data_IF_966695026129
#
_entry.id   IF_966695026129
#
_cell.length_a   1.000
_cell.length_b   1.000
_cell.length_c   1.000
_cell.angle_alpha   90.00
_cell.angle_beta   90.00
_cell.angle_gamma   90.00
#
_symmetry.space_group_name_H-M   'P 1'
#
loop_
_entity.id
_entity.type
_entity.pdbx_description
1 polymer ?
#
# COMPACT_ATOMS: atom_id res chain seq x y z
N UNK A 1 16.65 53.20 8.53
CA UNK A 1 15.47 52.18 9.27
C UNK A 1 14.52 51.70 7.63
N UNK A 2 14.10 52.09 6.42
CA UNK A 2 14.08 51.77 5.27
C UNK A 2 14.60 50.28 4.70
N UNK A 3 15.99 50.07 4.68
CA UNK A 3 16.75 49.48 4.07
C UNK A 3 16.58 48.16 4.57
N UNK A 4 16.62 48.07 6.06
CA UNK A 4 16.71 46.65 7.37
C UNK A 4 15.28 46.01 6.87
N UNK A 5 13.86 46.96 6.86
CA UNK A 5 12.54 46.25 6.48
C UNK A 5 12.74 45.76 5.47
N UNK A 6 13.77 45.84 4.68
CA UNK A 6 12.83 45.15 3.18
C UNK A 6 13.91 44.24 2.81
N UNK A 7 14.98 43.85 3.59
CA UNK A 7 15.93 42.72 3.24
C UNK A 7 15.09 41.63 4.64
N UNK A 8 14.50 42.46 5.90
CA UNK A 8 14.43 41.45 6.61
C UNK A 8 12.71 40.61 5.95
N UNK A 9 12.21 41.54 5.12
CA UNK A 9 10.59 40.65 4.15
C UNK A 9 10.73 39.96 3.44
N UNK A 10 12.16 40.31 2.64
CA UNK A 10 13.06 39.53 1.38
C UNK A 10 13.29 37.96 2.10
N UNK A 11 13.83 38.66 3.02
CA UNK A 11 14.17 37.10 4.03
C UNK A 11 13.59 36.13 4.58
N UNK A 12 12.56 36.38 5.34
CA UNK A 12 11.25 35.77 5.51
C UNK A 12 10.60 35.20 4.58
N UNK A 13 10.31 36.29 2.99
CA UNK A 13 9.64 35.29 2.32
C UNK A 13 10.10 33.86 1.84
N UNK A 14 11.91 33.80 1.81
CA UNK A 14 12.68 33.38 1.06
C UNK A 14 12.64 32.16 1.97
N UNK A 15 12.89 32.53 3.47
CA UNK A 15 12.28 30.96 4.90
C UNK A 15 10.91 30.72 4.47
N UNK A 16 9.82 31.62 4.34
CA UNK A 16 8.47 31.01 4.25
C UNK A 16 8.59 30.11 2.83
N UNK A 17 9.58 30.56 1.65
CA UNK A 17 9.44 29.71 0.52
C UNK A 17 9.78 28.28 0.69
N UNK A 18 10.99 28.31 1.63
CA UNK A 18 11.67 26.96 2.05
C UNK A 18 11.26 26.21 2.89
N UNK A 19 10.14 26.83 4.09
CA UNK A 19 9.43 25.87 4.83
C UNK A 19 8.52 25.55 4.04
N UNK A 20 7.71 26.07 3.17
CA UNK A 20 6.56 25.47 2.75
C UNK A 20 6.84 24.49 1.66
N UNK A 21 8.08 24.38 0.87
CA UNK A 21 8.80 23.41 0.20
C UNK A 21 9.11 22.28 1.17
N UNK A 22 9.62 21.99 1.98
CA UNK A 22 9.96 20.84 3.47
C UNK A 22 8.45 20.42 3.77
N UNK A 23 7.48 21.05 4.16
CA UNK A 23 6.45 20.65 4.51
C UNK A 23 5.47 19.66 3.26
N UNK A 24 5.65 20.35 1.87
CA UNK A 24 5.23 19.81 1.11
C UNK A 24 5.78 18.74 0.50
N UNK A 25 6.84 18.55 0.92
CA UNK A 25 7.54 17.35 0.67
C UNK A 25 7.68 16.37 1.88
N UNK A 26 7.40 16.61 2.89
CA UNK A 26 6.91 15.53 4.10
C UNK A 26 5.85 15.20 3.81
N UNK A 27 4.63 16.39 2.95
CA UNK A 27 3.62 15.46 2.52
C UNK A 27 3.18 14.47 1.89
N UNK A 28 3.95 15.01 0.45
CA UNK A 28 4.39 13.78 -0.39
C UNK A 28 5.21 12.67 0.08
N UNK A 29 6.10 12.68 0.72
CA UNK A 29 6.89 11.43 1.52
C UNK A 29 5.55 10.17 2.84
N UNK A 30 5.02 11.73 3.56
CA UNK A 30 4.19 10.12 4.04
C UNK A 30 2.77 9.82 3.34
N UNK A 31 2.27 10.67 2.21
CA UNK A 31 1.62 10.41 1.53
C UNK A 31 1.88 8.72 0.65
N UNK A 32 3.30 8.98 -0.23
CA UNK A 32 3.73 7.28 -0.72
C UNK A 32 4.02 6.52 -0.12
N UNK A 33 4.43 6.72 1.53
CA UNK A 33 4.58 5.49 2.87
C UNK A 33 2.72 4.86 2.61
N UNK A 34 1.93 5.68 2.99
CA UNK A 34 0.64 5.50 3.13
C UNK A 34 -0.09 4.63 1.82
N UNK A 35 0.46 4.91 0.95
CA UNK A 35 0.02 4.10 -0.46
C UNK A 35 0.98 2.98 -0.62
N UNK A 36 1.95 2.30 0.21
CA UNK A 36 3.26 1.17 0.22
C UNK A 36 4.63 1.49 -0.67
N UNK A 37 4.86 2.64 -0.66
CA UNK A 37 6.26 2.97 -1.13
C UNK A 37 6.85 2.65 0.37
N UNK A 38 7.87 2.34 0.09
CA UNK A 38 9.43 2.51 0.93
C UNK A 38 9.92 3.78 1.09
N UNK A 39 9.75 4.31 1.92
CA UNK A 39 10.37 5.98 2.46
C UNK A 39 11.69 5.70 3.35
N UNK A 40 11.69 4.46 3.53
CA UNK A 40 12.60 4.69 4.90
C UNK A 40 14.06 5.69 5.05
N UNK A 41 14.58 5.75 3.73
CA UNK A 41 16.26 6.18 3.50
C UNK A 41 16.13 7.48 2.83
N UNK A 42 14.34 8.22 1.87
CA UNK A 42 14.45 9.50 1.76
C UNK A 42 13.87 10.27 2.63
N UNK A 43 14.61 11.89 2.88
CA UNK A 43 14.15 12.88 3.69
C UNK A 43 13.52 14.02 2.49
N UNK A 44 12.78 14.81 3.17
CA UNK A 44 12.65 16.33 2.63
C UNK A 44 13.40 17.01 1.66
N UNK A 45 14.95 16.67 2.44
CA UNK A 45 16.12 17.51 2.18
C UNK A 45 16.52 16.87 1.30
N UNK A 46 16.26 15.69 0.60
CA UNK A 46 17.37 14.62 -0.32
C UNK A 46 16.23 14.94 -1.89
N UNK A 47 14.99 15.50 -1.70
CA UNK A 47 14.26 15.61 -2.56
C UNK A 47 14.14 17.08 -2.89
N UNK A 48 14.65 18.03 -1.82
CA UNK A 48 14.63 19.15 -2.09
C UNK A 48 16.30 19.37 -3.02
N UNK A 49 16.98 18.63 -2.64
CA UNK A 49 18.27 18.34 -3.31
C UNK A 49 18.41 17.66 -4.46
N UNK A 50 17.46 17.34 -4.97
CA UNK A 50 16.81 16.48 -6.58
C UNK A 50 18.08 15.27 -6.87
N UNK A 51 18.28 14.55 -5.60
CA UNK A 51 19.13 13.23 -5.26
C UNK A 51 18.42 12.34 -6.76
N UNK A 52 19.03 12.23 -8.04
CA UNK A 52 18.43 12.05 -9.47
C UNK A 52 17.88 10.51 -8.94
N UNK A 53 18.65 9.35 -7.97
CA UNK A 53 18.23 7.71 -8.02
C UNK A 53 17.29 7.63 -7.10
N UNK A 54 17.10 9.08 -5.94
CA UNK A 54 16.01 8.64 -4.99
C UNK A 54 14.57 9.48 -5.56
N UNK A 55 14.94 10.02 -6.66
CA UNK A 55 13.38 10.85 -6.71
C UNK A 55 12.88 9.90 -7.91
N UNK A 56 13.79 8.97 -8.63
CA UNK A 56 13.44 8.25 -10.03
C UNK A 56 13.06 6.85 -9.45
N UNK A 57 13.64 6.38 -8.11
CA UNK A 57 13.48 5.40 -7.08
C UNK A 57 11.64 5.62 -6.66
N UNK A 58 11.59 6.68 -6.13
CA UNK A 58 10.31 7.05 -5.32
C UNK A 58 8.97 6.93 -6.85
N UNK A 59 9.49 7.85 -7.56
CA UNK A 59 8.41 7.94 -9.21
C UNK A 59 8.19 6.13 -9.37
N UNK A 60 9.21 5.55 -9.57
CA UNK A 60 9.56 4.17 -10.20
C UNK A 60 8.30 3.43 -9.16
N UNK A 61 8.40 3.65 -7.94
CA UNK A 61 7.29 3.16 -7.06
C UNK A 61 5.85 3.72 -6.91
N UNK A 62 5.58 4.75 -7.20
CA UNK A 62 4.29 5.50 -7.35
C UNK A 62 3.71 4.26 -8.80
N UNK A 63 4.23 4.41 -9.53
CA UNK A 63 4.33 3.75 -11.45
C UNK A 63 4.04 2.81 -10.87
N UNK A 64 4.90 1.91 -10.46
CA UNK A 64 4.36 0.40 -9.82
C UNK A 64 2.92 0.31 -9.17
N UNK A 65 2.98 1.18 -8.39
CA UNK A 65 1.73 1.04 -7.63
C UNK A 65 0.30 1.31 -8.00
N UNK A 66 0.47 2.00 -8.89
CA UNK A 66 -0.43 2.71 -9.79
C UNK A 66 -0.90 1.27 -11.10
N UNK A 67 -0.09 0.68 -11.42
CA UNK A 67 -0.05 -0.07 -12.47
C UNK A 67 -0.96 -1.19 -11.81
N UNK A 68 -0.07 -2.01 -10.45
CA UNK A 68 -0.37 -3.34 -9.88
C UNK A 68 -2.06 -3.52 -9.17
N UNK A 69 -2.65 -2.10 -9.28
CA UNK A 69 -3.67 -1.69 -8.59
C UNK A 69 -4.85 -2.74 -8.56
N UNK A 70 -5.16 -3.32 -9.65
CA UNK A 70 -5.84 -3.90 -10.52
C UNK A 70 -5.65 -5.11 -10.42
N UNK A 71 -4.35 -6.09 -9.98
CA UNK A 71 -3.76 -7.01 -10.60
C UNK A 71 -4.03 -8.02 -9.56
N UNK A 72 -5.08 -8.38 -9.22
CA UNK A 72 -5.62 -9.15 -8.15
C UNK A 72 -6.66 -9.79 -8.54
N UNK A 73 -6.58 -11.27 -7.46
CA UNK A 73 -7.77 -11.89 -7.99
C UNK A 73 -9.51 -11.44 -6.83
N UNK A 74 -9.17 -10.65 -5.93
CA UNK A 74 -10.37 -9.94 -5.19
C UNK A 74 -11.00 -8.99 -6.70
N UNK A 75 -10.00 -8.16 -7.60
CA UNK A 75 -10.51 -7.54 -8.49
C UNK A 75 -10.67 -8.01 -9.57
N UNK A 76 -9.76 -9.03 -10.60
CA UNK A 76 -10.40 -9.58 -11.34
C UNK A 76 -10.52 -11.15 -11.52
N UNK A 77 -11.81 -11.85 -11.21
CA UNK A 77 -12.35 -12.87 -10.81
C UNK A 77 -11.13 -13.95 -11.78
N UNK A 78 -11.20 -13.33 -13.05
CA UNK A 78 -10.78 -14.46 -14.18
C UNK A 78 -9.31 -14.83 -14.16
N UNK A 79 -8.60 -14.14 -13.32
CA UNK A 79 -7.43 -14.23 -12.70
C UNK A 79 -7.73 -15.93 -12.13
N UNK A 80 -8.59 -16.81 -11.82
CA UNK A 80 -8.65 -17.55 -11.05
C UNK A 80 -8.58 -18.92 -12.40
N UNK A 81 -8.19 -18.59 -13.85
CA UNK A 81 -7.99 -18.97 -14.71
C UNK A 81 -6.11 -19.41 -15.02
N UNK A 82 -5.80 -18.62 -13.73
CA UNK A 82 -4.47 -19.04 -13.77
C UNK A 82 -3.77 -20.39 -12.92
N UNK A 83 -5.06 -20.89 -11.97
CA UNK A 83 -4.39 -22.21 -11.36
C UNK A 83 -4.08 -22.95 -11.95
N UNK A 84 -2.83 -23.79 -11.74
CA UNK A 84 -2.22 -24.63 -11.36
C UNK A 84 -3.17 -26.36 -11.29
N UNK A 85 -3.06 -27.13 -12.26
CA UNK A 85 -3.66 -28.45 -11.94
C UNK A 85 -2.78 -29.08 -10.41
N UNK A 86 -4.35 -29.35 -9.21
CA UNK A 86 -3.56 -29.16 -7.71
C UNK A 86 -3.45 -28.60 -7.44
N UNK A 87 -3.59 -27.29 -7.51
CA UNK A 87 -3.08 -25.82 -6.82
C UNK A 87 -4.49 -25.60 -5.91
N UNK A 88 -4.19 -24.79 -4.82
CA UNK A 88 -5.31 -24.23 -4.18
C UNK A 88 -5.65 -23.51 -4.55
N UNK A 89 -6.68 -22.18 -4.20
CA UNK A 89 -7.05 -20.29 -4.92
C UNK A 89 -5.99 -20.04 -3.81
N UNK A 90 -6.25 -20.40 -2.37
CA UNK A 90 -5.37 -19.62 -1.12
C UNK A 90 -3.69 -19.77 -1.55
N UNK A 91 -3.35 -20.62 -2.40
CA UNK A 91 -2.05 -20.12 -2.76
C UNK A 91 -1.33 -19.37 -4.14
N UNK A 92 -2.54 -19.44 -4.53
CA UNK A 92 -2.84 -18.09 -5.66
C UNK A 92 -2.76 -16.30 -5.11
N UNK A 93 -3.46 -16.98 -4.27
CA UNK A 93 -4.12 -15.63 -3.61
C UNK A 93 -2.38 -14.87 -2.68
N UNK A 94 -1.29 -15.49 -2.59
CA UNK A 94 -0.41 -15.48 -2.15
C UNK A 94 0.64 -15.09 -1.99
N UNK A 95 0.73 -14.80 -4.32
CA UNK A 95 1.64 -14.45 -5.26
C UNK A 95 1.53 -12.77 -5.43
N UNK A 96 2.53 -12.37 -5.73
CA UNK A 96 3.30 -10.98 -5.89
C UNK A 96 2.44 -10.53 -7.23
N UNK A 97 1.84 -8.82 -7.29
CA UNK A 97 1.47 -8.96 -8.88
C UNK A 97 2.91 -9.21 -9.89
N UNK A 98 3.37 -9.13 -9.87
CA UNK A 98 4.67 -9.73 -10.65
C UNK A 98 4.75 -11.39 -10.84
N UNK A 99 4.56 -11.84 -9.99
CA UNK A 99 4.75 -13.57 -10.06
C UNK A 99 2.93 -13.79 -10.15
N UNK A 100 1.89 -13.35 -10.35
CA UNK A 100 0.68 -13.00 -11.31
C UNK A 100 0.74 -12.79 -12.91
N UNK A 101 1.33 -11.34 -12.58
CA UNK A 101 1.75 -11.05 -14.36
C UNK A 101 2.62 -12.30 -15.09
N UNK A 102 3.52 -12.99 -14.16
CA UNK A 102 4.59 -13.86 -15.06
C UNK A 102 3.50 -15.34 -15.58
N UNK A 103 2.44 -15.09 -14.55
CA UNK A 103 2.02 -16.96 -14.93
C UNK A 103 0.97 -16.57 -15.59
N UNK A 104 0.71 -15.20 -15.81
CA UNK A 104 -0.45 -15.14 -16.74
C UNK A 104 0.22 -14.97 -18.26
N UNK A 105 1.69 -14.20 -18.23
CA UNK A 105 1.95 -14.51 -19.88
C UNK A 105 2.26 -15.75 -20.01
N UNK A 106 2.41 -16.70 -18.79
CA UNK A 106 2.97 -18.25 -19.00
C UNK A 106 2.18 -18.79 -19.29
N UNK A 107 0.68 -18.32 -19.24
CA UNK A 107 -0.48 -19.14 -19.29
C UNK A 107 -0.80 -19.13 -20.61
N UNK A 108 -0.93 -17.71 -21.14
CA UNK A 108 -0.51 -17.37 -23.07
C UNK A 108 0.11 -17.70 -23.59
N UNK A 109 1.50 -18.03 -23.16
CA UNK A 109 2.69 -18.53 -24.17
C UNK A 109 2.44 -20.36 -24.32
N UNK A 110 1.86 -20.42 -23.28
CA UNK A 110 1.62 -22.24 -23.13
C UNK A 110 0.19 -22.54 -24.45
N UNK A 111 -0.83 -21.59 -24.44
CA UNK A 111 -1.93 -22.22 -25.11
C UNK A 111 -1.27 -21.62 -26.99
N UNK A 112 -0.25 -20.80 -26.83
CA UNK A 112 0.44 -20.40 -28.02
C UNK A 112 1.53 -21.84 -28.59
N UNK A 113 1.59 -22.77 -27.59
CA UNK A 113 2.42 -23.93 -27.86
C UNK A 113 4.22 -23.14 -27.63
N UNK A 114 4.29 -21.99 -27.16
CA UNK A 114 5.73 -21.45 -26.91
C UNK A 114 6.15 -22.18 -25.85
N UNK A 115 7.60 -21.61 -25.54
CA UNK A 115 8.45 -22.31 -24.00
C UNK A 115 8.06 -20.98 -23.31
N UNK A 116 7.45 -21.15 -22.28
CA UNK A 116 7.74 -20.43 -20.11
C UNK A 116 8.65 -19.97 -20.62
N UNK A 117 8.43 -18.39 -19.75
CA UNK A 117 9.60 -17.88 -19.61
C UNK A 117 9.58 -17.79 -17.72
N UNK A 118 10.90 -17.09 -17.29
CA UNK A 118 10.85 -16.85 -16.15
C UNK A 118 11.22 -15.76 -14.93
N UNK A 119 11.45 -15.01 -16.29
CA UNK A 119 11.52 -13.40 -15.64
C UNK A 119 11.44 -12.28 -16.76
N UNK A 120 11.09 -11.19 -16.25
CA UNK A 120 10.89 -9.75 -17.79
C UNK A 120 12.23 -9.29 -18.05
N UNK A 121 13.62 -9.92 -17.74
CA UNK A 121 14.55 -9.39 -18.62
C UNK A 121 15.29 -10.29 -19.38
N UNK A 122 16.00 -11.44 -18.99
CA UNK A 122 16.92 -12.42 -19.91
C UNK A 122 15.84 -12.81 -20.76
N UNK A 123 14.21 -13.74 -20.79
CA UNK A 123 13.69 -14.11 -21.18
C UNK A 123 12.87 -13.53 -22.34
N UNK A 124 12.99 -11.96 -22.37
CA UNK A 124 11.92 -11.85 -23.65
C UNK A 124 12.84 -10.59 -23.99
N UNK A 125 14.21 -10.39 -24.10
CA UNK A 125 14.70 -9.77 -25.07
C UNK A 125 14.95 -9.77 -26.37
N UNK A 126 15.06 -11.57 -26.93
CA UNK A 126 14.49 -11.38 -28.44
C UNK A 126 12.83 -11.12 -28.92
N UNK A 127 12.19 -10.32 -28.10
CA UNK A 127 10.76 -10.18 -28.44
C UNK A 127 9.93 -11.68 -28.67
N UNK A 128 10.47 -12.51 -28.74
CA UNK A 128 9.35 -13.79 -29.84
C UNK A 128 8.23 -14.04 -28.74
N UNK A 129 8.34 -14.20 -27.19
CA UNK A 129 7.42 -14.44 -26.46
C UNK A 129 6.69 -13.11 -26.26
N UNK A 130 6.85 -11.86 -26.53
CA UNK A 130 6.04 -10.88 -26.65
C UNK A 130 5.23 -10.65 -28.16
N UNK A 131 5.60 -11.15 -29.20
CA UNK A 131 4.70 -12.06 -30.58
C UNK A 131 3.59 -12.74 -30.32
N UNK A 132 4.26 -13.92 -29.64
CA UNK A 132 3.19 -15.29 -29.02
C UNK A 132 1.80 -14.34 -28.31
N UNK A 133 2.74 -13.63 -27.22
CA UNK A 133 1.89 -13.10 -26.25
C UNK A 133 0.54 -11.45 -26.96
N UNK A 134 1.26 -11.12 -27.35
CA UNK A 134 0.37 -10.06 -28.18
C UNK A 134 -0.87 -10.76 -29.45
N UNK A 135 -0.86 -11.89 -29.91
CA UNK A 135 -1.16 -12.75 -30.59
C UNK A 135 -1.88 -13.05 -29.97
N UNK A 136 -2.35 -13.84 -28.91
CA UNK A 136 -3.19 -14.51 -27.71
C UNK A 136 -4.18 -13.64 -27.44
N UNK A 137 -3.70 -12.37 -26.69
CA UNK A 137 -4.30 -11.43 -26.00
C UNK A 137 -5.61 -10.35 -26.98
N UNK A 138 -4.57 -10.10 -28.72
CA UNK A 138 -5.38 -9.48 -29.37
C UNK A 138 -6.84 -9.87 -29.69
N UNK A 139 -7.78 -9.17 -29.75
CA UNK A 139 -9.32 -9.40 -29.75
C UNK A 139 -9.43 -10.08 -31.49
N UNK A 140 -10.24 -11.13 -31.31
CA UNK A 140 -10.47 -12.23 -32.46
C UNK A 140 -11.20 -12.02 -33.09
N UNK A 141 -12.51 -11.13 -32.76
CA UNK A 141 -13.68 -10.91 -33.68
C UNK A 141 -14.69 -11.58 -33.16
N UNK A 142 -14.86 -12.29 -32.16
CA UNK A 142 -15.57 -13.03 -31.70
C UNK A 142 -17.16 -12.93 -31.34
N UNK A 143 -16.80 -11.97 -30.30
CA UNK A 143 -17.81 -11.05 -29.89
C UNK A 143 -18.58 -10.09 -30.75
N UNK A 144 -19.69 -9.70 -30.82
CA UNK A 144 -20.74 -8.71 -31.61
C UNK A 144 -20.03 -7.19 -31.98
N UNK A 145 -19.54 -6.93 -30.91
CA UNK A 145 -18.80 -5.04 -30.63
C UNK A 145 -16.84 -5.01 -30.75
N UNK A 146 -16.55 -6.32 -30.55
CA UNK A 146 -14.79 -6.20 -30.84
C UNK A 146 -14.22 -6.46 -32.09
N UNK A 147 -13.44 -5.43 -32.29
CA UNK A 147 -13.48 -5.04 -33.09
C UNK A 147 -11.92 -6.14 -33.98
N UNK A 148 -11.13 -6.81 -34.73
CA UNK A 148 -10.74 -7.80 -34.88
C UNK A 148 -9.35 -7.30 -35.08
N UNK A 149 -8.86 -7.34 -34.61
CA UNK A 149 -6.74 -7.22 -34.56
C UNK A 149 -6.19 -8.14 -34.88
N UNK A 150 -5.37 -8.08 -35.82
CA UNK A 150 -4.71 -9.01 -36.66
C UNK A 150 -3.21 -8.48 -36.21
N UNK A 151 -2.22 -9.29 -35.65
CA UNK A 151 -1.09 -8.90 -35.54
C UNK A 151 0.10 -10.01 -36.20
N UNK A 152 0.85 -9.01 -37.20
CA UNK A 152 1.53 -9.30 -38.24
C UNK A 152 2.82 -9.98 -37.64
N UNK A 153 3.43 -10.97 -38.21
CA UNK A 153 4.66 -11.80 -37.83
C UNK A 153 5.83 -12.08 -38.78
N UNK A 154 5.88 -11.21 -40.07
CA UNK A 154 6.74 -10.33 -40.81
C UNK A 154 8.03 -10.13 -39.94
N UNK A 155 7.74 -9.45 -38.64
CA UNK A 155 9.24 -9.06 -38.18
C UNK A 155 9.47 -10.16 -37.29
N UNK A 156 8.82 -11.24 -37.06
CA UNK A 156 9.24 -12.69 -36.09
C UNK A 156 10.70 -12.90 -36.39
N UNK A 157 10.96 -13.45 -37.29
CA UNK A 157 11.89 -13.52 -38.26
C UNK A 157 13.64 -12.63 -38.07
N UNK A 158 13.09 -11.75 -38.20
CA UNK A 158 14.05 -10.33 -38.30
C UNK A 158 15.29 -11.20 -37.40
N UNK A 159 16.58 -10.39 -38.18
CA UNK A 159 17.60 -11.33 -37.31
C UNK A 159 18.09 -10.20 -36.65
N UNK A 160 17.79 -8.92 -36.49
CA UNK A 160 18.55 -8.13 -36.02
C UNK A 160 17.61 -7.67 -34.82
N UNK A 161 17.64 -7.88 -33.55
CA UNK A 161 16.89 -7.97 -31.77
C UNK A 161 15.81 -6.49 -32.04
N UNK A 162 17.13 -5.51 -32.51
CA UNK A 162 16.11 -4.22 -32.21
C UNK A 162 15.22 -3.59 -33.07
N UNK A 163 15.41 -4.35 -34.24
CA UNK A 163 14.09 -3.86 -35.65
C UNK A 163 13.05 -4.99 -35.29
N UNK A 164 13.57 -6.32 -34.69
CA UNK A 164 12.36 -7.28 -33.95
C UNK A 164 11.77 -6.74 -33.22
N UNK A 165 12.23 -6.38 -32.24
CA UNK A 165 11.39 -5.61 -31.03
C UNK A 165 10.82 -4.29 -31.47
N UNK A 166 11.13 -3.31 -32.25
CA UNK A 166 10.58 -1.99 -33.13
C UNK A 166 9.10 -2.70 -34.23
N UNK A 167 9.43 -3.87 -34.83
CA UNK A 167 8.30 -4.38 -35.16
C UNK A 167 7.05 -4.77 -34.58
N UNK A 168 7.64 -5.16 -33.10
CA UNK A 168 6.43 -5.88 -32.26
C UNK A 168 6.36 -4.64 -31.33
N UNK A 169 6.54 -3.87 -31.26
CA UNK A 169 5.60 -2.32 -30.48
C UNK A 169 5.09 -1.78 -31.77
N UNK A 170 4.93 -1.81 -32.60
CA UNK A 170 4.18 -1.68 -33.57
C UNK A 170 2.87 -2.46 -33.55
N UNK A 171 2.97 -3.89 -33.21
CA UNK A 171 1.77 -4.55 -32.94
C UNK A 171 1.36 -4.24 -31.82
N UNK A 172 1.93 -3.27 -30.50
CA UNK A 172 1.50 -3.52 -29.47
C UNK A 172 0.61 -1.91 -29.43
N UNK A 173 1.26 -1.54 -30.80
CA UNK A 173 0.49 0.10 -30.48
C UNK A 173 -0.26 0.31 -31.24
N UNK A 174 -1.01 -1.48 -32.32
CA UNK A 174 -2.50 -1.60 -32.89
C UNK A 174 -3.64 -1.95 -31.71
N UNK A 175 -3.24 -2.23 -30.58
CA UNK A 175 -3.69 -2.37 -29.37
C UNK A 175 -3.88 -0.94 -28.62
N UNK A 176 -3.42 -0.26 -28.88
CA UNK A 176 -2.82 1.08 -27.94
C UNK A 176 -2.26 0.53 -26.54
N UNK A 177 -1.35 -0.05 -26.50
CA UNK A 177 -0.66 -0.93 -25.57
C UNK A 177 0.28 -0.13 -25.90
N UNK A 178 1.21 0.47 -26.73
CA UNK A 178 2.60 1.43 -26.69
C UNK A 178 3.29 1.80 -25.65
N UNK A 179 3.36 1.62 -24.32
CA UNK A 179 3.56 2.05 -23.51
C UNK A 179 4.97 1.53 -23.10
N UNK A 180 5.53 2.60 -21.78
CA UNK A 180 6.67 2.51 -21.02
C UNK A 180 7.96 2.03 -21.81
N UNK A 181 7.88 0.97 -22.95
CA UNK A 181 9.46 0.29 -22.84
C UNK A 181 9.67 1.25 -24.96
N UNK A 182 10.92 1.74 -24.98
CA UNK A 182 11.37 1.59 -25.82
C UNK A 182 12.65 0.08 -26.64
N UNK A 183 12.09 0.11 -28.31
CA UNK A 183 12.84 -1.42 -28.72
C UNK A 183 13.92 -1.69 -28.16
N UNK A 184 15.32 -0.33 -27.39
CA UNK A 184 16.59 -0.64 -26.74
C UNK A 184 16.06 -1.18 -25.60
N UNK A 185 15.03 -0.75 -24.89
CA UNK A 185 14.72 -1.20 -23.70
C UNK A 185 14.96 -3.28 -23.53
N UNK A 186 13.53 -3.04 -24.40
CA UNK A 186 13.13 -4.58 -24.57
C UNK A 186 14.84 -5.52 -25.14
N UNK A 187 15.48 -5.00 -25.89
CA UNK A 187 16.39 -5.53 -26.33
C UNK A 187 17.42 -5.91 -24.93
N UNK A 188 17.86 -4.70 -24.31
CA UNK A 188 18.21 -4.27 -22.74
C UNK A 188 18.40 -5.13 -22.06
N UNK A 189 17.16 -5.90 -22.06
CA UNK A 189 16.26 -6.56 -20.72
C UNK A 189 16.19 -6.05 -19.97
N UNK A 190 15.30 -4.57 -19.44
CA UNK A 190 14.95 -3.61 -18.68
C UNK A 190 14.15 -4.57 -17.65
N UNK A 191 14.04 -5.09 -16.47
CA UNK A 191 12.99 -5.53 -16.21
C UNK A 191 11.71 -4.56 -14.83
N UNK A 192 12.28 -3.42 -14.84
CA UNK A 192 11.22 -2.27 -14.09
C UNK A 192 10.68 -2.20 -15.64
N UNK A 193 10.64 -1.61 -16.85
CA UNK A 193 10.16 -0.94 -18.20
C UNK A 193 9.47 -2.10 -19.01
N UNK A 194 9.59 -3.58 -18.84
CA UNK A 194 9.15 -5.05 -19.63
C UNK A 194 7.96 -5.16 -18.41
N UNK A 195 8.09 -5.17 -17.22
CA UNK A 195 7.36 -5.73 -16.05
C UNK A 195 6.34 -4.63 -16.32
N UNK A 196 6.11 -2.58 -16.76
CA UNK A 196 5.49 -1.98 -16.54
C UNK A 196 4.68 -2.45 -18.08
N UNK A 197 5.71 -2.33 -19.33
CA UNK A 197 4.75 -2.80 -20.17
C UNK A 197 3.95 -3.98 -20.33
N UNK A 198 4.20 -5.30 -20.10
CA UNK A 198 3.50 -6.24 -19.31
C UNK A 198 1.98 -6.47 -18.41
N UNK A 199 2.07 -5.41 -17.64
CA UNK A 199 1.13 -5.04 -16.77
C UNK A 199 0.16 -4.26 -17.64
N UNK A 200 0.78 -3.07 -18.31
CA UNK A 200 -0.19 -2.10 -19.12
C UNK A 200 -0.96 -3.48 -20.10
N UNK A 201 -0.68 -4.12 -20.78
CA UNK A 201 -1.10 -5.42 -21.42
C UNK A 201 -2.06 -5.70 -20.79
N UNK A 202 -1.87 -6.54 -19.57
CA UNK A 202 -2.99 -7.19 -18.89
C UNK A 202 -4.13 -6.27 -18.37
N UNK A 203 -4.11 -4.91 -18.04
CA UNK A 203 -5.13 -3.97 -17.67
C UNK A 203 -5.36 -3.98 -19.03
N UNK A 204 -5.44 -3.86 -19.76
CA UNK A 204 -5.83 -3.45 -21.60
C UNK A 204 -6.60 -4.95 -22.17
N UNK A 205 -6.20 -5.67 -22.17
CA UNK A 205 -6.53 -6.93 -22.38
C UNK A 205 -6.38 -8.09 -21.36
N UNK A 206 -6.76 -8.38 -20.88
CA UNK A 206 -6.79 -9.62 -19.78
C UNK A 206 -6.44 -10.77 -20.42
N UNK A 207 -7.11 -11.04 -21.64
CA UNK A 207 -8.11 -12.49 -22.52
C UNK A 207 -7.79 -13.29 -21.76
N UNK A 208 -8.52 -13.87 -20.49
CA UNK A 208 -8.95 -14.48 -19.78
C UNK A 208 -10.65 -14.65 -19.50
N UNK A 209 -11.02 -16.32 -19.62
CA UNK A 209 -12.31 -16.41 -19.42
C UNK A 209 -12.52 -16.99 -18.00
N UNK A 210 -13.35 -16.72 -17.52
CA UNK A 210 -13.99 -17.56 -16.41
C UNK A 210 -13.93 -19.18 -15.91
N UNK A 211 -13.72 -19.93 -15.52
CA UNK A 211 -14.05 -21.27 -15.82
C UNK A 211 -15.64 -22.32 -15.06
N UNK A 212 -16.37 -22.21 -16.59
CA UNK A 212 -17.79 -22.54 -16.22
C UNK A 212 -17.81 -23.58 -14.71
N UNK A 213 -16.73 -24.29 -14.27
CA UNK A 213 -16.92 -24.91 -13.28
C UNK A 213 -16.38 -24.53 -11.87
N UNK A 214 -16.13 -23.37 -11.66
CA UNK A 214 -15.21 -22.86 -10.45
C UNK A 214 -16.56 -23.04 -9.41
N UNK A 215 -16.47 -24.01 -8.68
CA UNK A 215 -17.12 -24.48 -7.33
C UNK A 215 -17.04 -23.47 -6.21
N UNK A 216 -16.10 -22.18 -6.58
CA UNK A 216 -16.09 -21.12 -5.69
C UNK A 216 -17.04 -20.13 -5.49
N UNK A 217 -17.55 -19.88 -4.32
CA UNK A 217 -18.74 -18.78 -4.06
C UNK A 217 -17.61 -17.05 -4.07
N UNK A 218 -17.67 -16.81 -5.31
CA UNK A 218 -16.93 -15.48 -5.02
C UNK A 218 -17.51 -14.46 -4.23
N UNK A 219 -18.28 -14.54 -3.97
CA UNK A 219 -19.19 -13.34 -3.07
C UNK A 219 -18.15 -13.89 -1.23
N UNK A 220 -17.94 -14.90 -1.00
CA UNK A 220 -16.61 -15.00 -0.10
C UNK A 220 -15.56 -14.68 -0.42
N UNK A 221 -14.96 -14.13 -1.28
CA UNK A 221 -13.53 -13.30 -1.77
C UNK A 221 -13.33 -12.06 -0.81
N UNK A 222 -14.18 -12.27 0.12
CA UNK A 222 -13.21 -10.83 0.98
C UNK A 222 -11.93 -10.44 0.49
N UNK A 223 -11.74 -9.51 -0.77
CA UNK A 223 -10.37 -8.76 -0.80
C UNK A 223 -9.53 -8.51 0.78
N UNK A 224 -8.24 -7.86 0.60
CA UNK A 224 -7.83 -6.92 1.69
C UNK A 224 -8.81 -6.07 1.75
N UNK A 225 -8.86 -6.12 2.96
CA UNK A 225 -9.34 -5.09 4.10
C UNK A 225 -8.68 -3.68 3.92
N UNK A 226 -9.45 -2.65 4.39
CA UNK A 226 -8.91 -1.44 4.89
C UNK A 226 -7.78 -1.37 5.45
N UNK A 227 -8.21 -2.31 6.87
CA UNK A 227 -7.24 -2.32 8.02
C UNK A 227 -6.17 -3.29 7.85
N UNK A 228 -6.20 -4.50 7.00
CA UNK A 228 -5.05 -5.26 6.25
C UNK A 228 -4.01 -4.42 5.49
N UNK A 229 -4.44 -3.75 4.60
CA UNK A 229 -4.32 -2.54 3.63
C UNK A 229 -3.36 -1.39 4.51
N UNK A 230 -3.81 -0.78 5.52
CA UNK A 230 -3.08 0.06 6.41
C UNK A 230 -1.78 -0.51 7.14
N UNK A 231 -2.17 -1.65 7.81
CA UNK A 231 -1.22 -2.14 8.29
C UNK A 231 0.22 -2.87 7.78
N UNK A 232 -0.56 -3.28 5.97
CA UNK A 232 0.70 -4.01 5.30
C UNK A 232 1.42 -2.63 4.81
N UNK A 233 1.30 -1.56 4.72
CA UNK A 233 1.37 -0.23 4.33
C UNK A 233 2.06 0.57 5.27
N UNK A 234 1.73 0.07 6.83
CA UNK A 234 2.45 0.83 7.72
C UNK A 234 3.78 -0.35 8.20
N UNK A 235 3.89 -1.55 7.70
CA UNK A 235 4.55 -2.28 8.25
C UNK A 235 5.83 -2.34 6.94
N UNK A 236 5.58 -1.83 5.86
CA UNK A 236 6.68 -1.76 4.51
C UNK A 236 7.69 -0.61 5.04
N UNK A 237 6.58 0.29 5.37
CA UNK A 237 7.44 1.87 5.49
C UNK A 237 8.45 1.59 6.35
N UNK A 238 8.53 0.45 7.55
CA UNK A 238 9.72 0.45 8.78
C UNK A 238 10.55 -0.20 7.71
N UNK A 239 10.44 -0.36 6.73
CA UNK A 239 11.53 -1.25 5.74
C UNK A 239 11.82 -2.60 6.52
N UNK A 240 11.42 -3.30 6.53
CA UNK A 240 10.83 -5.04 6.71
C UNK A 240 11.42 -5.39 6.06
N UNK A 241 11.89 -6.63 5.84
CA UNK A 241 12.17 -7.53 4.46
C UNK A 241 12.49 -9.14 5.18
N UNK A 242 11.30 -9.92 4.16
CA UNK A 242 10.72 -9.76 3.23
C UNK A 242 9.64 -8.34 2.97
N UNK A 243 9.17 -7.81 2.24
CA UNK A 243 8.22 -7.13 1.78
C UNK A 243 7.04 -7.64 2.07
N UNK A 244 6.28 -7.30 2.77
CA UNK A 244 4.76 -7.66 3.13
C UNK A 244 4.25 -7.50 2.13
N UNK A 245 3.49 -8.24 1.22
CA UNK A 245 2.01 -8.29 0.43
C UNK A 245 1.05 -8.82 1.37
N UNK A 246 1.31 -10.00 2.31
CA UNK A 246 -0.36 -10.27 2.74
C UNK A 246 0.03 -11.01 4.07
N UNK A 247 -1.17 -10.17 5.19
CA UNK A 247 -0.18 -9.99 6.00
C UNK A 247 -0.92 -11.34 7.29
N UNK A 248 -1.34 -12.38 6.14
CA UNK A 248 -1.54 -13.56 6.68
C UNK A 248 0.05 -14.93 7.25
N UNK A 249 1.18 -13.79 7.21
CA UNK A 249 1.95 -15.49 6.86
C UNK A 249 2.64 -15.04 8.46
N UNK A 250 2.83 -16.13 9.29
CA UNK A 250 3.78 -16.08 10.23
C UNK A 250 4.88 -15.28 10.69
N UNK A 251 5.62 -15.11 9.50
CA UNK A 251 6.97 -14.76 8.97
C UNK A 251 6.66 -12.98 9.30
N UNK A 252 5.10 -12.28 8.97
CA UNK A 252 5.07 -11.02 9.37
C UNK A 252 5.26 -10.70 11.09
N UNK A 253 4.64 -11.57 11.44
CA UNK A 253 4.50 -11.54 12.97
C UNK A 253 6.34 -11.40 14.06
N UNK A 254 6.67 -12.11 13.27
CA UNK A 254 8.40 -12.60 13.66
C UNK A 254 8.87 -11.02 13.45
N UNK A 255 8.42 -10.63 12.03
CA UNK A 255 9.73 -9.05 11.82
C UNK A 255 9.32 -7.73 11.74
N UNK A 256 8.05 -7.99 12.52
CA UNK A 256 8.06 -7.05 13.53
C UNK A 256 8.37 -6.57 15.17
N UNK A 257 9.01 -7.99 15.46
CA UNK A 257 9.53 -8.26 16.84
C UNK A 257 10.76 -7.44 16.44
N UNK A 258 11.69 -7.63 15.40
CA UNK A 258 13.08 -7.73 15.29
C UNK A 258 13.02 -5.87 15.08
N UNK A 259 12.20 -5.56 14.31
CA UNK A 259 12.51 -4.00 13.83
C UNK A 259 12.14 -3.14 15.19
N UNK A 260 10.92 -3.35 15.74
CA UNK A 260 10.25 -2.75 16.82
C UNK A 260 11.44 -2.15 18.37
N UNK A 261 12.51 -3.64 18.37
CA UNK A 261 13.29 -3.73 19.60
C UNK A 261 12.78 -3.85 20.50
N UNK A 262 11.98 -4.41 20.67
CA UNK A 262 11.61 -5.05 21.80
C UNK A 262 12.13 -6.27 21.91
N UNK A 263 13.10 -6.40 23.21
CA UNK A 263 13.94 -7.73 23.63
C UNK A 263 12.86 -8.26 24.77
N UNK A 264 11.88 -9.53 23.73
CA UNK A 264 11.60 -10.18 24.34
C UNK A 264 12.44 -11.59 25.10
N UNK A 265 13.00 -11.65 25.93
CA UNK A 265 13.27 -12.92 26.63
C UNK A 265 12.71 -13.95 26.52
N UNK A 266 12.90 -15.16 25.67
CA UNK A 266 11.65 -16.00 25.49
C UNK A 266 12.37 -16.49 26.70
N UNK A 267 11.57 -17.61 27.71
CA UNK A 267 12.20 -18.64 28.89
C UNK A 267 11.37 -19.61 27.46
N UNK A 268 11.97 -20.30 26.96
CA UNK A 268 11.82 -21.45 26.63
C UNK A 268 10.39 -22.01 25.86
N UNK A 269 9.91 -21.25 24.91
CA UNK A 269 8.94 -21.88 24.14
C UNK A 269 9.11 -23.03 23.71
N UNK A 270 8.78 -24.24 23.95
CA UNK A 270 8.50 -26.06 23.53
C UNK A 270 7.50 -25.64 21.99
N UNK A 271 8.21 -25.75 21.22
CA UNK A 271 7.59 -25.56 19.78
C UNK A 271 6.83 -26.55 19.64
N UNK A 272 5.67 -26.71 19.70
CA UNK A 272 4.44 -27.99 18.96
C UNK A 272 4.60 -28.10 17.84
N UNK A 273 5.48 -28.86 16.74
CA UNK A 273 5.42 -29.11 15.49
C UNK A 273 4.29 -29.77 14.49
N UNK A 274 3.13 -29.14 14.66
CA UNK A 274 2.08 -29.48 14.06
C UNK A 274 2.42 -29.21 12.65
N UNK A 275 2.50 -30.37 12.27
CA UNK A 275 2.90 -30.61 10.82
C UNK A 275 2.14 -31.63 10.72
N UNK A 276 0.62 -31.81 9.58
CA UNK A 276 -0.55 -32.59 9.15
C UNK A 276 -1.43 -32.93 10.18
N UNK A 277 -2.71 -32.25 9.80
CA UNK A 277 -3.77 -32.50 10.43
C UNK A 277 -5.27 -31.36 10.42
N UNK A 278 -6.30 -31.33 9.45
CA UNK A 278 -7.10 -30.91 9.38
C UNK A 278 -7.47 -29.87 9.77
N UNK A 279 -7.84 -28.72 8.73
CA UNK A 279 -8.42 -27.72 9.04
C UNK A 279 -9.62 -27.62 9.69
N UNK A 280 -10.84 -27.59 10.60
CA UNK A 280 -11.54 -27.36 10.97
C UNK A 280 -11.81 -26.53 12.57
N UNK A 281 -11.94 -25.43 12.73
CA UNK A 281 -12.41 -24.87 13.76
C UNK A 281 -11.58 -24.09 14.54
N UNK A 282 -10.55 -23.69 14.07
CA UNK A 282 -10.10 -22.07 14.95
C UNK A 282 -10.17 -21.47 13.73
N UNK A 283 -10.74 -20.05 13.59
CA UNK A 283 -10.63 -19.20 12.96
C UNK A 283 -9.22 -18.47 12.71
N UNK A 284 -9.49 -17.54 11.62
CA UNK A 284 -8.28 -16.84 10.93
C UNK A 284 -7.88 -15.81 11.69
N UNK A 285 -8.46 -15.44 13.30
CA UNK A 285 -8.14 -14.11 14.01
C UNK A 285 -6.84 -13.62 14.85
N UNK A 286 -6.17 -14.97 14.61
CA UNK A 286 -5.00 -14.50 15.74
C UNK A 286 -3.87 -13.81 15.61
N UNK A 287 -3.36 -13.71 13.94
CA UNK A 287 -2.19 -13.02 13.76
C UNK A 287 -2.75 -11.55 13.51
N UNK A 288 -3.96 -10.89 13.63
CA UNK A 288 -4.16 -9.74 13.48
C UNK A 288 -4.54 -9.29 14.70
N UNK A 289 -4.64 -9.87 15.43
CA UNK A 289 -5.25 -9.82 17.15
C UNK A 289 -3.63 -9.23 17.98
N UNK A 290 -2.77 -10.38 17.33
CA UNK A 290 -1.47 -10.50 18.12
C UNK A 290 -1.09 -9.12 17.72
N UNK A 291 -0.79 -8.58 16.53
CA UNK A 291 -0.29 -7.39 15.70
C UNK A 291 -1.03 -6.09 16.64
N UNK A 292 -1.93 -6.07 16.83
CA UNK A 292 -2.79 -5.18 17.00
C UNK A 292 -2.53 -4.47 18.44
N UNK A 293 -2.43 -6.11 19.47
CA UNK A 293 -2.26 -5.42 20.86
C UNK A 293 -0.37 -5.06 21.07
N UNK A 294 0.32 -5.66 20.07
CA UNK A 294 1.61 -4.89 19.95
C UNK A 294 1.89 -3.68 19.89
N UNK A 295 0.80 -3.37 18.42
CA UNK A 295 0.61 -1.48 18.68
C UNK A 295 0.41 -0.99 19.55
N UNK A 296 -0.60 -1.18 20.41
CA UNK A 296 -1.27 -0.78 21.41
C UNK A 296 -0.27 -0.95 22.49
N UNK A 297 0.31 -1.52 22.88
CA UNK A 297 1.76 -1.76 24.12
C UNK A 297 2.97 -0.97 23.31
N UNK A 298 3.47 -0.50 22.35
CA UNK A 298 4.44 0.31 21.94
C UNK A 298 3.88 1.89 21.97
N UNK A 299 2.97 2.00 21.52
CA UNK A 299 2.13 3.64 21.73
C UNK A 299 2.58 3.88 22.57
N UNK A 300 2.29 3.13 24.37
CA UNK A 300 2.41 3.72 25.75
C UNK A 300 3.70 3.62 26.40
N UNK A 301 4.63 2.78 25.70
CA UNK A 301 6.38 2.44 26.02
C UNK A 301 6.45 4.10 26.76
N UNK A 302 6.14 5.45 26.77
CA UNK A 302 6.52 6.30 26.95
C UNK A 302 6.20 6.70 28.47
N UNK A 303 6.76 6.61 29.38
CA UNK A 303 6.47 6.35 31.07
C UNK A 303 6.07 7.99 31.35
N UNK A 304 4.74 7.87 32.12
CA UNK A 304 4.20 9.34 31.99
C UNK A 304 3.52 9.28 33.47
N UNK A 305 4.11 9.89 34.29
CA UNK A 305 3.55 10.55 35.95
C UNK A 305 2.57 11.36 35.53
N UNK A 306 1.26 11.06 35.86
CA UNK A 306 0.07 12.00 36.18
C UNK A 306 0.04 13.12 36.82
N UNK A 307 -0.11 14.28 36.94
CA UNK A 307 -0.55 15.17 37.81
C UNK A 307 -1.69 16.14 37.39
N UNK A 308 -2.83 16.15 38.54
CA UNK A 308 -3.90 16.48 38.71
C UNK A 308 -4.70 17.41 38.01
N UNK A 309 -5.61 17.11 37.18
CA UNK A 309 -6.82 18.27 36.62
C UNK A 309 -6.90 17.88 35.21
N UNK A 310 -8.47 17.70 35.27
CA UNK A 310 -8.98 16.64 33.85
C UNK A 310 -8.89 18.04 32.88
N UNK A 311 -8.97 17.01 31.45
CA UNK A 311 -9.65 17.90 30.32
C UNK A 311 -9.07 16.89 29.12
N UNK A 312 -10.44 16.45 28.52
CA UNK A 312 -10.38 15.70 27.43
C UNK A 312 -9.67 14.21 27.37
N UNK A 313 -8.37 14.39 27.77
CA UNK A 313 -7.48 13.45 27.99
C UNK A 313 -7.45 12.02 28.75
N UNK A 314 -8.76 11.78 29.31
CA UNK A 314 -9.27 10.51 29.80
C UNK A 314 -9.81 9.63 28.88
N UNK A 315 -9.66 10.18 27.60
CA UNK A 315 -10.72 8.91 26.87
C UNK A 315 -9.71 8.02 25.80
N UNK A 316 -8.59 8.11 26.81
CA UNK A 316 -7.52 6.84 25.99
C UNK A 316 -7.52 5.94 27.63
N UNK A 317 -8.21 5.40 27.37
CA UNK A 317 -8.77 4.23 29.25
C UNK A 317 -6.83 3.37 28.80
N UNK A 318 -6.19 4.07 29.78
CA UNK A 318 -5.06 3.79 30.46
C UNK A 318 -5.50 3.04 31.55
N UNK A 319 -6.37 2.44 32.12
CA UNK A 319 -7.61 2.16 33.12
C UNK A 319 -7.45 0.46 32.45
N UNK A 320 -7.57 0.06 31.19
CA UNK A 320 -8.11 -1.30 30.65
C UNK A 320 -6.42 -1.83 30.40
N UNK A 321 -5.34 -1.25 30.29
CA UNK A 321 -4.27 -1.87 29.51
C UNK A 321 -3.51 -1.89 31.00
N UNK A 322 -3.71 -1.63 32.47
CA UNK A 322 -3.67 -1.67 33.94
C UNK A 322 -3.80 -2.88 34.39
N UNK A 323 -5.15 -2.84 34.07
CA UNK A 323 -4.86 -4.66 34.10
C UNK A 323 -5.03 -5.67 33.70
N UNK A 324 -4.64 -5.66 32.49
CA UNK A 324 -3.81 -6.56 31.89
C UNK A 324 -2.51 -6.41 32.27
N UNK A 325 -1.53 -5.81 32.89
CA UNK A 325 -0.71 -5.87 33.44
C UNK A 325 0.05 -6.80 34.82
N UNK A 326 -1.31 -6.68 36.00
CA UNK A 326 -1.41 -7.02 37.22
C UNK A 326 -2.29 -8.03 37.24
N UNK A 327 -2.77 -9.35 36.34
CA UNK A 327 -3.32 -10.37 36.36
C UNK A 327 -2.36 -11.42 35.48
N UNK A 328 -2.53 -12.39 36.80
CA UNK A 328 -1.48 -13.42 35.82
C UNK A 328 -2.66 -14.03 34.86
N UNK A 329 -1.34 -14.55 33.91
CA UNK A 329 -1.85 -14.80 31.95
C UNK A 329 -2.64 -16.03 32.15
N UNK A 330 -3.38 -16.76 33.03
CA UNK A 330 -3.62 -17.54 32.94
C UNK A 330 -5.52 -17.69 33.11
N UNK A 331 -6.03 -16.42 33.36
CA UNK A 331 -7.54 -16.29 33.36
C UNK A 331 -8.13 -15.17 32.11
N UNK A 332 -7.12 -14.66 31.24
CA UNK A 332 -7.80 -13.68 30.40
C UNK A 332 -8.26 -14.89 29.11
N UNK A 333 -10.08 -14.99 29.56
CA UNK A 333 -10.80 -15.45 28.37
C UNK A 333 -11.47 -14.38 27.07
N UNK A 334 -11.35 -14.74 26.12
CA UNK A 334 -11.07 -13.94 25.09
C UNK A 334 -12.29 -12.79 24.73
N UNK A 335 -13.45 -13.15 26.24
CA UNK A 335 -14.85 -12.31 25.75
C UNK A 335 -15.17 -11.02 26.29
N UNK A 336 -14.05 -10.53 26.75
CA UNK A 336 -14.57 -9.63 27.41
C UNK A 336 -13.41 -7.98 27.19
N UNK A 337 -13.23 -8.40 25.72
CA UNK A 337 -12.74 -6.58 24.94
C UNK A 337 -14.30 -6.01 24.90
N UNK A 338 -14.68 -5.60 25.29
CA UNK A 338 -15.98 -4.36 25.02
C UNK A 338 -15.38 -3.64 23.70
N UNK A 339 -15.74 -3.03 22.42
CA UNK A 339 -15.65 -2.22 21.89
C UNK A 339 -15.46 -0.85 22.55
N UNK A 340 -14.31 -0.41 22.08
CA UNK A 340 -14.17 1.47 22.62
C UNK A 340 -14.69 2.40 22.33
N UNK A 341 -15.97 2.46 22.95
CA UNK A 341 -17.27 3.73 22.21
C UNK A 341 -16.34 5.09 22.32
N UNK A 342 -15.83 5.14 20.72
CA UNK A 342 -15.33 6.49 20.13
C UNK A 342 -16.45 7.64 20.32
N UNK A 343 -16.56 8.93 20.60
CA UNK A 343 -17.61 10.06 20.28
C UNK A 343 -17.99 10.41 18.96
N UNK A 344 -18.99 9.99 18.42
CA UNK A 344 -19.32 9.95 17.13
C UNK A 344 -19.01 11.58 16.85
N UNK A 345 -18.60 12.50 17.32
CA UNK A 345 -18.30 13.74 16.71
C UNK A 345 -17.10 13.34 15.98
N UNK A 346 -16.21 12.89 16.10
CA UNK A 346 -15.17 12.44 15.57
C UNK A 346 -15.42 12.61 13.84
N UNK A 347 -16.71 11.59 13.48
CA UNK A 347 -17.19 11.79 11.85
C UNK A 347 -17.21 12.92 11.43
N UNK A 348 -16.60 14.21 12.04
CA UNK A 348 -17.15 15.59 11.53
C UNK A 348 -15.36 15.93 11.01
N UNK A 349 -14.92 15.34 11.73
CA UNK A 349 -12.70 15.59 11.92
C UNK A 349 -12.56 17.04 12.38
N UNK A 350 -13.67 17.80 12.97
CA UNK A 350 -13.33 18.79 13.33
C UNK A 350 -12.27 18.67 15.11
N UNK A 351 -12.96 17.72 16.01
CA UNK A 351 -11.88 17.29 16.56
C UNK A 351 -10.44 17.09 16.50
N UNK A 352 -9.85 16.34 15.15
CA UNK A 352 -9.07 16.38 14.58
C UNK A 352 -8.34 17.32 13.68
N UNK A 353 -9.19 18.38 13.71
CA UNK A 353 -8.32 19.59 12.92
C UNK A 353 -8.32 20.29 14.07
N UNK A 354 -9.02 20.76 15.46
CA UNK A 354 -8.35 21.38 16.16
C UNK A 354 -7.55 20.99 17.14
N UNK A 355 -7.41 20.14 16.92
CA UNK A 355 -6.13 19.22 17.82
C UNK A 355 -4.36 19.12 16.57
N UNK A 356 -5.05 19.37 15.40
CA UNK A 356 -3.54 19.76 14.66
C UNK A 356 -3.52 21.48 14.31
N UNK A 357 -4.53 22.07 14.80
CA UNK A 357 -4.12 23.50 14.65
C UNK A 357 -3.35 23.69 16.23
N UNK A 358 -3.73 22.78 17.80
CA UNK A 358 -2.96 23.15 18.87
C UNK A 358 -1.70 23.00 18.63
N UNK A 359 -1.19 21.55 18.17
CA UNK A 359 -0.02 21.12 17.72
C UNK A 359 0.90 22.20 17.11
N UNK A 360 0.54 22.33 15.61
CA UNK A 360 0.90 23.23 14.75
C UNK A 360 -0.19 24.78 14.49
N UNK A 361 -0.14 25.73 14.96
CA UNK A 361 -0.56 26.97 14.78
C UNK A 361 -0.30 27.05 13.36
N UNK A 362 -1.79 27.67 12.54
CA UNK A 362 -1.53 28.42 11.36
C UNK A 362 -1.33 26.86 10.08
N UNK A 363 -0.93 25.79 10.60
CA UNK A 363 -1.05 24.70 9.84
C UNK A 363 -2.26 24.38 8.62
N UNK A 364 -3.50 25.22 9.65
CA UNK A 364 -4.86 24.83 9.02
C UNK A 364 -5.35 26.18 8.71
N UNK A 365 -6.07 26.16 7.30
CA UNK A 365 -7.10 27.43 6.73
C UNK A 365 -8.36 26.99 7.05
N UNK A 366 -8.94 28.34 7.45
CA UNK A 366 -10.01 28.07 8.17
C UNK A 366 -11.51 27.92 6.97
N UNK A 367 -10.73 28.34 6.28
CA UNK A 367 -11.68 28.93 5.19
C UNK A 367 -12.10 27.24 4.32
N UNK A 368 -10.99 26.62 4.06
CA UNK A 368 -10.83 24.82 3.83
C UNK A 368 -11.88 23.65 4.57
N UNK A 369 -12.43 24.52 5.75
CA UNK A 369 -13.22 23.67 6.78
C UNK A 369 -14.30 24.25 7.20
N UNK A 370 -14.97 23.45 6.87
CA UNK A 370 -16.37 23.15 7.12
C UNK A 370 -16.88 22.80 8.25
N UNK A 371 -17.74 23.73 9.22
CA UNK A 371 -18.14 23.60 10.75
C UNK A 371 -19.51 23.06 10.95
N UNK A 372 -20.49 23.88 9.91
CA UNK A 372 -21.94 23.78 10.18
C UNK A 372 -22.50 23.18 8.83
N UNK A 373 -23.80 22.45 9.36
CA UNK A 373 -24.84 21.48 8.45
C UNK A 373 -23.43 20.80 7.17
N UNK A 374 -23.41 19.60 7.83
CA UNK A 374 -22.33 18.79 7.16
C UNK A 374 -23.04 17.78 6.68
N UNK A 375 -22.96 17.89 5.60
CA UNK A 375 -23.16 16.35 4.52
C UNK A 375 -22.02 15.42 4.87
N UNK A 376 -22.43 14.32 4.38
CA UNK A 376 -21.59 13.19 4.12
C UNK A 376 -20.26 13.49 3.53
N UNK A 377 -20.23 14.30 2.20
CA UNK A 377 -19.32 14.71 1.43
C UNK A 377 -18.52 15.90 1.94
N UNK A 378 -19.53 16.76 2.61
CA UNK A 378 -18.45 17.64 3.68
C UNK A 378 -17.27 16.70 4.93
N UNK A 379 -18.45 16.15 5.39
CA UNK A 379 -17.13 15.19 6.43
C UNK A 379 -16.24 14.88 5.83
N UNK A 380 -16.16 14.07 4.32
CA UNK A 380 -14.76 13.51 3.82
C UNK A 380 -13.90 14.56 3.20
N UNK A 381 -14.52 15.48 3.07
CA UNK A 381 -13.51 16.79 2.33
C UNK A 381 -12.50 16.95 4.00
N UNK A 382 -13.39 17.22 4.94
CA UNK A 382 -12.63 17.40 6.33
C UNK A 382 -11.92 16.62 6.72
N UNK A 383 -11.86 15.24 6.42
CA UNK A 383 -11.09 14.37 7.06
C UNK A 383 -9.97 13.94 5.97
N UNK A 384 -10.24 14.34 4.65
CA UNK A 384 -9.67 14.44 3.72
C UNK A 384 -8.49 15.29 3.79
N UNK A 385 -8.72 17.08 4.44
CA UNK A 385 -7.98 18.11 4.70
C UNK A 385 -6.92 17.52 6.09
N UNK A 386 -8.08 16.70 7.00
CA UNK A 386 -7.16 16.78 8.22
C UNK A 386 -6.31 15.82 7.97
N UNK A 387 -6.20 14.49 7.45
CA UNK A 387 -4.98 13.79 7.13
C UNK A 387 -3.81 14.71 6.46
N UNK A 388 -4.30 15.55 5.21
CA UNK A 388 -3.42 15.47 4.44
C UNK A 388 -2.62 17.00 5.28
N UNK A 389 -3.16 17.43 6.10
CA UNK A 389 -2.17 18.46 7.20
C UNK A 389 -1.29 17.87 8.03
N UNK A 390 -2.02 16.86 8.96
CA UNK A 390 -0.86 16.13 9.50
C UNK A 390 0.10 15.82 8.85
N UNK A 391 -0.28 15.13 7.73
CA UNK A 391 1.21 14.04 6.87
C UNK A 391 2.17 15.39 6.37
N UNK A 392 1.43 16.56 6.32
CA UNK A 392 2.32 17.95 6.05
C UNK A 392 3.33 18.29 7.40
N UNK A 393 2.27 18.11 8.45
CA UNK A 393 3.60 18.70 9.90
C UNK A 393 4.17 17.42 9.88
N UNK A 394 4.40 16.66 9.23
CA UNK A 394 5.05 15.13 9.85
C UNK A 394 4.70 13.97 10.31
N UNK A 395 3.45 13.77 10.37
CA UNK A 395 2.54 12.81 11.28
C UNK A 395 2.17 11.86 10.44
N UNK A 396 3.23 10.55 10.98
CA UNK A 396 3.20 9.51 9.77
C UNK A 396 1.36 8.53 9.75
N UNK A 397 0.38 9.04 9.51
CA UNK A 397 -0.87 8.51 9.62
C UNK A 397 -1.22 7.78 7.96
N UNK A 398 -1.52 6.27 8.20
CA UNK A 398 -2.15 5.50 7.21
C UNK A 398 -3.37 5.34 6.66
N UNK A 399 -4.37 6.28 8.01
CA UNK A 399 -5.53 6.15 8.38
C UNK A 399 -6.05 6.56 7.29
N UNK A 400 -7.11 6.15 6.11
CA UNK A 400 -8.40 6.66 5.34
C UNK A 400 -8.83 7.37 5.95
N UNK A 401 -9.60 8.88 4.94
CA UNK A 401 -10.86 9.94 5.32
C UNK A 401 -11.97 8.92 5.95
N UNK A 402 -12.38 7.79 5.08
CA UNK A 402 -13.47 6.90 5.13
C UNK A 402 -13.36 6.19 7.07
N UNK A 403 -11.96 6.14 7.31
CA UNK A 403 -12.10 5.87 8.50
C UNK A 403 -12.46 6.41 9.67
N UNK A 404 -11.99 7.82 9.10
CA UNK A 404 -12.85 8.90 10.24
C UNK A 404 -14.02 9.16 10.20
N UNK A 405 -14.74 9.46 9.34
CA UNK A 405 -16.13 9.49 9.06
C UNK A 405 -16.74 8.50 9.32
N UNK A 406 -16.68 7.35 9.22
CA UNK A 406 -17.27 6.26 10.14
C UNK A 406 -16.53 5.46 11.21
N UNK A 407 -15.82 6.63 11.80
CA UNK A 407 -15.29 6.19 13.45
C UNK A 407 -14.80 5.11 13.79
N UNK A 408 -13.82 4.39 12.62
CA UNK A 408 -13.52 3.59 12.84
C UNK A 408 -12.07 3.00 14.25
N UNK A 409 -12.99 2.41 15.42
CA UNK A 409 -11.84 2.24 16.70
C UNK A 409 -10.53 2.41 16.60
N UNK A 410 -9.80 1.50 15.85
CA UNK A 410 -8.32 1.23 15.59
C UNK A 410 -7.94 2.11 14.66
N UNK A 411 -8.61 2.17 13.99
CA UNK A 411 -8.12 3.83 12.92
C UNK A 411 -7.79 5.40 13.28
N UNK A 412 -8.91 5.23 13.81
CA UNK A 412 -8.76 6.51 15.02
C UNK A 412 -7.95 6.60 15.84
N UNK A 413 -7.69 5.86 16.72
CA UNK A 413 -6.75 5.55 17.82
C UNK A 413 -5.28 5.50 17.31
N UNK A 414 -4.87 5.46 16.09
CA UNK A 414 -3.22 5.32 15.21
C UNK A 414 -3.40 7.05 14.84
N UNK A 415 -4.94 7.43 14.30
CA UNK A 415 -4.24 9.23 14.06
C UNK A 415 -3.86 9.71 15.35
N UNK A 416 -4.85 9.94 16.57
CA UNK A 416 -4.77 10.76 17.37
C UNK A 416 -3.03 10.20 18.13
N UNK A 417 -2.63 8.71 17.88
CA UNK A 417 -1.06 8.58 18.09
C UNK A 417 0.19 9.14 17.78
N UNK A 418 -0.28 9.11 16.36
CA UNK A 418 0.71 9.77 15.06
C UNK A 418 0.59 11.12 15.68
N UNK A 419 -0.13 12.09 15.99
CA UNK A 419 -0.36 13.42 16.03
C UNK A 419 0.38 13.61 17.49
N UNK A 420 0.26 12.92 18.59
CA UNK A 420 1.03 12.85 19.74
C UNK A 420 1.98 12.66 19.74
N UNK A 421 2.41 12.28 18.87
CA UNK A 421 4.40 11.67 19.18
C UNK A 421 5.01 12.86 18.30
N UNK A 422 3.96 13.21 17.28
CA UNK A 422 4.63 15.09 16.61
C UNK A 422 4.56 15.80 17.55
N UNK A 423 3.62 15.78 18.19
CA UNK A 423 3.36 17.20 19.69
C UNK A 423 4.57 17.20 20.72
N UNK A 424 4.98 15.94 21.27
CA UNK A 424 5.97 15.67 21.57
C UNK A 424 7.29 15.61 21.16
N UNK A 425 7.36 15.80 20.32
CA UNK A 425 8.84 15.87 19.50
C UNK A 425 9.18 16.97 19.42
N UNK A 426 8.46 18.50 19.54
CA UNK A 426 9.16 19.79 19.83
C UNK A 426 8.90 20.14 21.18
N UNK A 427 8.96 18.97 22.11
CA UNK A 427 9.34 19.87 23.70
C UNK A 427 10.94 19.15 23.98
N UNK A 428 11.60 18.53 22.80
CA UNK A 428 12.98 18.69 23.04
C UNK A 428 13.60 19.41 21.80
#
# INVERSE_FOLDING_TARGET
>A
ELKSKDVSKSYRKSINKKLGITENLNLALNSASAIGCTVVNIGSQDLQEGKPHLVLGLLWQIIKVGLFADIEISRNEALIALLNEGEELDQLMKLSPEELLLRWVNYHLANAGWQKISNFSQDIRDSRAYYHLLNQIAPKGGDIDEMHVEIDFSGFNDKNDLRRAEYMLQQADKLGCRQFVTPADVVAGNPKLNLAFVANLFNTYPALHKPDNSSYDLTLLEGESNEERTFRNWMNSLGVSPYVNHLYSIIVVLLIFDNIHVYVVFPSLNFCPYFGGNYSKCGMQKPICCVENLLLGLLFKFPFVPREGGSLFDLVNLHHLYLCNNTDYEHCSFDVLKPLDLDKSISTSLPVLDLIDAIAPKAIRQEMVKREDLSYQDKLNNAKYAISVARKIGARIYALPDDLVEVKPKMVMTVFACLMGRGLNKIK
#
